data_IF_033838566477
#
_entry.id   IF_033838566477
#
_cell.length_a   1.000
_cell.length_b   1.000
_cell.length_c   1.000
_cell.angle_alpha   90.00
_cell.angle_beta   90.00
_cell.angle_gamma   90.00
#
_symmetry.space_group_name_H-M   'P 1'
#
loop_
_entity.id
_entity.type
_entity.pdbx_description
1 polymer ?
#
# COMPACT_ATOMS: atom_id res chain seq x y z
N UNK A 1 -29.63 -14.75 -7.44
CA UNK A 1 -28.51 -14.70 -7.06
C UNK A 1 -28.20 -13.70 -6.79
N UNK A 2 -28.08 -12.70 -5.48
CA UNK A 2 -27.05 -11.85 -5.12
C UNK A 2 -25.58 -12.47 -5.03
N UNK A 3 -24.85 -11.77 -6.23
CA UNK A 3 -23.36 -11.66 -6.57
C UNK A 3 -23.43 -10.41 -5.72
N UNK A 4 -22.82 -10.57 -4.72
CA UNK A 4 -22.42 -9.79 -3.50
C UNK A 4 -21.33 -9.77 -3.97
N UNK A 5 -20.40 -9.10 -4.77
CA UNK A 5 -19.33 -8.45 -5.03
C UNK A 5 -18.80 -8.22 -3.50
N UNK A 6 -18.30 -8.73 -3.30
CA UNK A 6 -17.06 -9.12 -1.77
C UNK A 6 -16.15 -7.93 -1.99
N UNK A 7 -15.93 -7.16 -2.74
CA UNK A 7 -14.43 -5.58 -3.04
C UNK A 7 -15.68 -4.32 -2.36
N UNK A 8 -14.38 -4.14 -1.85
CA UNK A 8 -14.47 -2.74 -1.30
C UNK A 8 -13.40 -1.86 -1.16
N UNK A 9 -13.71 -0.70 -2.58
CA UNK A 9 -12.69 0.47 -2.38
C UNK A 9 -13.09 1.07 -1.63
N UNK A 10 -12.15 2.32 -1.10
CA UNK A 10 -12.45 3.27 -0.21
C UNK A 10 -11.23 4.34 -0.08
N UNK A 11 -11.65 5.23 -0.65
CA UNK A 11 -10.32 6.53 -0.35
C UNK A 11 -10.38 6.83 1.18
N UNK A 12 -9.18 7.24 1.65
CA UNK A 12 -8.60 7.23 2.85
C UNK A 12 -8.43 8.89 3.13
N UNK A 13 -7.10 9.50 2.28
CA UNK A 13 -6.71 10.60 2.50
C UNK A 13 -5.45 10.98 1.80
N UNK A 14 -5.01 11.49 0.92
CA UNK A 14 -3.74 12.35 0.24
C UNK A 14 -3.64 11.08 -0.96
N UNK A 15 -2.54 10.15 -0.91
CA UNK A 15 -3.25 9.26 -2.31
C UNK A 15 -3.10 7.83 -1.44
N UNK A 16 -3.89 7.79 -0.63
CA UNK A 16 -4.04 6.68 -0.21
C UNK A 16 -5.32 6.15 0.25
N UNK A 17 -5.48 4.89 -0.50
CA UNK A 17 -7.01 4.46 -0.35
C UNK A 17 -6.67 2.51 -0.60
N UNK A 18 -7.85 2.00 -0.11
CA UNK A 18 -7.19 0.56 -0.08
C UNK A 18 -8.83 -0.45 -1.26
N UNK A 19 -8.14 -1.43 -1.41
CA UNK A 19 -9.01 -2.17 -2.23
C UNK A 19 -8.79 -3.49 -1.46
N UNK A 20 -10.15 -3.83 -0.88
CA UNK A 20 -10.48 -5.15 0.46
C UNK A 20 -11.25 -5.98 -1.20
N UNK A 21 -10.65 -7.37 -0.82
CA UNK A 21 -11.60 -8.45 -1.28
C UNK A 21 -12.20 -9.57 -0.63
N UNK A 22 -12.38 -10.56 -0.86
CA UNK A 22 -12.45 -11.67 -0.11
C UNK A 22 -11.50 -12.23 0.72
N UNK A 23 -9.80 -12.53 0.03
CA UNK A 23 -9.43 -12.73 1.00
C UNK A 23 -7.87 -12.43 1.25
N UNK A 24 -7.73 -10.80 0.70
CA UNK A 24 -6.50 -10.10 0.60
C UNK A 24 -7.05 -8.57 1.05
N UNK A 25 -6.08 -7.34 1.09
CA UNK A 25 -6.61 -6.33 1.35
C UNK A 25 -5.10 -5.45 0.43
N UNK A 26 -5.42 -5.04 0.18
CA UNK A 26 -4.16 -4.02 -1.00
C UNK A 26 -4.39 -2.53 -0.31
N UNK A 27 -3.52 -2.01 0.31
CA UNK A 27 -3.47 -0.25 0.79
C UNK A 27 -2.41 0.19 -0.47
N UNK A 28 -2.99 1.31 -0.60
CA UNK A 28 -1.99 2.02 -1.48
C UNK A 28 -1.21 3.59 -0.84
N UNK A 29 -0.58 3.91 -1.46
CA UNK A 29 0.69 5.14 -0.79
C UNK A 29 0.63 5.56 0.64
N UNK A 30 0.55 4.28 1.63
CA UNK A 30 -0.42 4.83 3.24
C UNK A 30 0.39 5.84 3.83
N UNK A 31 0.41 7.08 3.97
CA UNK A 31 0.88 8.13 4.60
C UNK A 31 -0.50 8.88 5.50
N UNK A 32 -0.57 8.37 7.20
CA UNK A 32 -1.90 8.47 7.50
C UNK A 32 -1.31 9.68 8.80
N UNK A 33 -0.24 9.96 8.87
CA UNK A 33 0.21 10.95 9.83
C UNK A 33 1.99 11.33 9.52
N UNK A 34 1.99 11.95 10.65
CA UNK A 34 3.44 12.71 10.23
C UNK A 34 3.87 14.00 9.26
N UNK A 35 4.61 14.73 9.14
CA UNK A 35 4.92 15.42 8.13
C UNK A 35 5.65 15.09 7.18
N UNK A 36 5.68 15.62 6.07
CA UNK A 36 7.06 14.56 4.53
C UNK A 36 7.53 16.29 4.36
N UNK A 37 8.37 16.31 3.21
CA UNK A 37 8.92 17.22 3.00
C UNK A 37 9.88 17.95 4.10
N UNK A 38 11.07 17.21 4.79
CA UNK A 38 11.38 18.13 5.90
C UNK A 38 10.59 18.88 6.72
N UNK A 39 9.36 18.48 7.06
CA UNK A 39 8.16 19.17 7.67
C UNK A 39 7.70 20.00 6.90
N UNK A 40 7.77 20.35 5.95
CA UNK A 40 6.92 21.33 4.88
C UNK A 40 5.75 21.22 4.61
N UNK A 41 4.91 20.06 4.76
CA UNK A 41 3.66 19.34 4.21
C UNK A 41 3.06 18.38 5.37
N UNK A 42 1.85 18.82 5.59
CA UNK A 42 1.24 18.58 6.77
C UNK A 42 -0.16 17.39 6.01
N UNK A 43 -0.76 16.52 6.82
CA UNK A 43 -2.17 15.90 5.83
C UNK A 43 -3.35 17.33 5.99
N UNK A 44 -3.79 17.45 5.30
CA UNK A 44 -5.42 18.37 5.18
C UNK A 44 -6.63 17.32 6.29
N UNK A 45 -6.15 16.28 5.96
CA UNK A 45 -7.09 15.55 7.16
C UNK A 45 -6.08 14.48 7.72
N UNK A 46 -6.15 14.70 8.78
CA UNK A 46 -5.11 13.69 9.80
C UNK A 46 -5.84 12.93 10.86
N UNK A 47 -7.11 12.85 10.57
CA UNK A 47 -8.50 12.83 11.77
C UNK A 47 -8.16 11.29 12.07
N UNK A 48 -8.38 11.06 13.19
CA UNK A 48 -8.09 9.70 13.56
C UNK A 48 -8.64 8.46 13.27
N UNK A 49 -9.71 8.85 12.52
CA UNK A 49 -11.00 8.14 11.85
C UNK A 49 -9.83 7.10 10.66
N UNK A 50 -9.38 7.73 9.81
CA UNK A 50 -8.01 7.28 9.09
C UNK A 50 -7.41 6.14 9.37
N UNK A 51 -6.96 6.57 10.79
CA UNK A 51 -6.39 5.28 11.41
C UNK A 51 -7.08 4.65 11.77
N UNK A 52 -7.90 4.71 12.59
CA UNK A 52 -8.36 3.33 13.37
C UNK A 52 -9.69 2.64 11.90
N UNK A 53 -10.13 3.03 10.45
CA UNK A 53 -10.22 2.43 9.57
C UNK A 53 -9.32 1.53 9.12
N UNK A 54 -8.07 2.02 8.87
CA UNK A 54 -6.90 1.14 8.91
C UNK A 54 -6.90 -0.20 9.76
N UNK A 55 -6.74 0.51 11.13
CA UNK A 55 -6.18 -0.81 12.14
C UNK A 55 -7.49 -1.53 12.43
N UNK A 56 -8.86 -1.21 12.06
CA UNK A 56 -9.97 -2.13 11.67
C UNK A 56 -9.92 -3.69 10.61
N UNK A 57 -8.74 -2.96 9.47
CA UNK A 57 -8.78 -3.83 8.44
C UNK A 57 -7.93 -4.52 8.53
N UNK A 58 -6.77 -4.25 9.54
CA UNK A 58 -5.85 -5.28 9.31
C UNK A 58 -6.20 -5.96 10.52
N UNK A 59 -7.20 -6.19 11.99
CA UNK A 59 -7.99 -6.98 12.51
C UNK A 59 -8.47 -8.35 11.47
N UNK A 60 -8.54 -8.23 10.32
CA UNK A 60 -9.60 -9.46 9.82
C UNK A 60 -8.83 -10.30 9.06
N UNK A 61 -7.79 -10.29 9.78
CA UNK A 61 -6.80 -11.87 9.31
C UNK A 61 -6.79 -11.57 8.04
N UNK A 62 -7.08 -10.78 7.06
CA UNK A 62 -6.26 -11.17 5.05
C UNK A 62 -5.10 -11.08 5.56
N UNK A 63 -4.75 -11.10 4.36
CA UNK A 63 -3.28 -11.11 3.27
C UNK A 63 -3.03 -9.55 2.98
N UNK A 64 -1.85 -8.97 3.51
CA UNK A 64 -2.02 -7.47 3.66
C UNK A 64 -0.82 -7.39 1.86
N UNK A 65 -1.24 -6.63 1.05
CA UNK A 65 -0.45 -5.95 0.27
C UNK A 65 -0.76 -4.67 0.48
N UNK A 66 1.17 -4.01 0.38
CA UNK A 66 0.91 -2.59 0.12
C UNK A 66 1.74 -2.09 -1.14
N UNK A 67 0.94 -1.44 -1.81
CA UNK A 67 1.79 -0.56 -3.13
C UNK A 67 2.19 0.54 -2.95
N UNK A 68 3.49 1.07 -3.49
CA UNK A 68 4.57 2.19 -3.26
C UNK A 68 4.23 2.88 -5.04
N UNK A 69 3.99 3.77 -4.90
CA UNK A 69 3.93 4.59 -6.34
C UNK A 69 5.50 4.72 -6.83
N UNK A 70 5.84 5.35 -5.68
CA UNK A 70 7.26 5.67 -5.49
C UNK A 70 8.04 6.62 -4.17
N UNK A 71 8.93 6.88 -3.92
CA UNK A 71 10.09 6.74 -2.78
C UNK A 71 9.58 8.07 -2.04
N UNK A 72 9.06 9.17 -2.24
CA UNK A 72 8.73 10.09 -1.59
C UNK A 72 7.66 10.39 -0.18
N UNK A 73 8.07 10.92 0.59
CA UNK A 73 7.91 10.76 2.00
C UNK A 73 6.61 10.87 2.20
N UNK A 74 5.30 11.71 1.40
CA UNK A 74 3.88 11.52 1.77
C UNK A 74 3.62 10.56 0.61
N UNK A 75 4.26 9.38 0.42
CA UNK A 75 3.99 8.19 -0.16
C UNK A 75 4.35 6.78 0.47
N UNK A 76 5.68 7.02 0.51
CA UNK A 76 6.42 5.84 1.17
C UNK A 76 6.60 6.25 2.68
N UNK A 77 5.70 6.05 3.66
CA UNK A 77 5.29 6.08 5.06
C UNK A 77 6.65 4.56 5.88
N UNK A 78 7.59 5.33 6.08
CA UNK A 78 8.67 4.28 6.62
C UNK A 78 7.52 3.93 8.39
N UNK A 79 7.12 4.85 8.39
CA UNK A 79 6.33 4.48 10.53
C UNK A 79 5.45 3.67 10.30
N UNK A 80 4.61 3.93 9.04
CA UNK A 80 3.28 3.01 8.84
C UNK A 80 3.72 2.09 8.38
N UNK A 81 4.53 1.49 7.53
CA UNK A 81 5.38 0.37 7.33
C UNK A 81 5.84 -0.79 8.58
N UNK A 82 6.40 0.12 9.17
CA UNK A 82 7.22 -0.48 10.58
C UNK A 82 5.97 -0.87 11.42
N UNK A 83 5.13 -0.20 12.26
CA UNK A 83 3.98 -0.24 12.56
C UNK A 83 2.69 -1.22 12.01
N UNK A 84 2.54 -1.27 11.10
CA UNK A 84 1.95 -2.36 10.24
C UNK A 84 2.17 -4.07 10.19
N UNK A 85 3.73 -3.88 9.91
CA UNK A 85 4.65 -5.47 10.02
C UNK A 85 4.44 -5.79 11.36
N UNK A 86 4.21 -5.09 12.20
CA UNK A 86 4.17 -5.52 13.76
C UNK A 86 2.78 -5.88 14.21
N UNK A 87 1.88 -5.66 13.38
CA UNK A 87 0.32 -6.17 13.70
C UNK A 87 0.31 -7.12 13.21
N UNK A 88 0.40 -7.71 11.79
CA UNK A 88 0.15 -8.10 10.70
C UNK A 88 0.58 -9.74 10.11
N UNK A 89 0.50 -10.80 10.09
CA UNK A 89 1.08 -12.42 9.84
C UNK A 89 1.30 -12.54 8.56
N UNK A 90 0.87 -11.67 7.55
CA UNK A 90 0.95 -11.47 6.29
C UNK A 90 1.20 -10.01 5.39
N UNK A 91 2.41 -10.08 5.13
CA UNK A 91 2.90 -8.50 4.36
C UNK A 91 3.49 -8.48 3.37
N UNK A 92 3.33 -8.40 2.16
CA UNK A 92 3.94 -8.26 0.62
C UNK A 92 3.98 -7.29 0.49
N UNK A 93 4.95 -6.37 -0.13
CA UNK A 93 5.11 -4.69 -0.86
C UNK A 93 5.31 -5.03 -2.22
N UNK A 94 4.37 -4.36 -3.20
CA UNK A 94 4.45 -3.86 -4.26
C UNK A 94 5.03 -3.13 -4.77
N UNK A 95 6.41 -2.60 -5.19
CA UNK A 95 6.67 -1.95 -6.16
C UNK A 95 7.47 -1.88 -7.22
N UNK A 96 7.09 -0.67 -7.95
CA UNK A 96 7.97 -0.65 -9.88
C UNK A 96 8.83 -1.38 -9.72
N UNK A 97 9.84 -1.78 -10.82
CA UNK A 97 11.09 -2.45 -11.35
C UNK A 97 11.45 -0.92 -12.04
N UNK A 98 12.46 -0.57 -10.91
CA UNK A 98 13.56 0.41 -10.87
C UNK A 98 15.06 0.10 -11.28
N UNK A 99 15.65 1.51 -12.13
CA UNK A 99 17.17 1.36 -11.97
C UNK A 99 17.85 1.53 -10.42
N UNK A 100 17.10 2.69 -9.64
CA UNK A 100 17.40 2.86 -8.59
C UNK A 100 17.04 1.96 -7.38
N UNK A 101 18.04 0.98 -6.88
CA UNK A 101 17.59 -0.10 -6.02
C UNK A 101 17.28 0.03 -4.75
N UNK A 102 17.49 1.89 -4.10
CA UNK A 102 17.61 2.20 -2.44
C UNK A 102 16.03 1.19 -1.61
N UNK A 103 15.09 1.63 -2.45
CA UNK A 103 13.80 1.24 -1.81
C UNK A 103 13.97 0.01 -1.29
N UNK A 104 14.24 -0.76 -2.49
CA UNK A 104 14.79 -2.40 -2.29
C UNK A 104 15.15 -2.95 -1.01
N UNK A 105 16.61 -2.34 -1.48
CA UNK A 105 17.58 -3.00 -0.22
C UNK A 105 17.12 -2.21 1.01
N UNK A 106 16.08 -1.53 1.29
CA UNK A 106 15.61 -1.08 2.73
C UNK A 106 14.05 -1.57 2.84
N UNK A 107 13.40 -2.29 1.71
CA UNK A 107 12.59 -3.48 2.29
C UNK A 107 13.00 -4.70 2.67
N UNK A 108 14.12 -5.07 2.13
CA UNK A 108 15.08 -6.53 2.02
C UNK A 108 15.41 -6.07 3.80
N UNK A 109 16.33 -5.52 4.07
CA UNK A 109 16.87 -4.85 5.42
C UNK A 109 15.79 -5.14 5.94
N UNK A 110 14.44 -4.62 6.10
CA UNK A 110 13.37 -5.22 7.23
C UNK A 110 12.54 -6.47 7.25
N UNK A 111 13.19 -7.53 6.03
CA UNK A 111 12.91 -8.54 5.91
C UNK A 111 11.52 -8.61 5.64
N UNK A 112 11.01 -7.69 5.08
CA UNK A 112 9.63 -7.66 4.33
C UNK A 112 9.78 -8.26 2.74
N UNK A 113 8.25 -9.33 2.69
CA UNK A 113 8.35 -10.03 1.22
C UNK A 113 8.28 -8.97 0.36
N UNK A 114 9.03 -8.91 -1.16
CA UNK A 114 8.56 -8.00 -2.40
C UNK A 114 8.00 -8.32 -3.15
N UNK A 115 7.44 -7.58 -3.85
CA UNK A 115 6.85 -7.87 -5.67
C UNK A 115 7.20 -7.05 -6.02
N UNK A 116 8.68 -7.29 -6.94
CA UNK A 116 8.92 -5.68 -8.05
C UNK A 116 7.67 -6.35 -9.12
N UNK A 117 7.32 -4.64 -9.69
CA UNK A 117 6.49 -4.73 -10.72
C UNK A 117 6.71 -4.27 -11.89
N UNK A 118 6.64 -5.22 -12.99
CA UNK A 118 7.29 -4.59 -14.29
C UNK A 118 5.89 -3.97 -14.74
N UNK A 119 6.44 -2.90 -15.95
CA UNK A 119 5.30 -2.73 -16.73
C UNK A 119 4.10 -2.91 -17.79
N UNK A 120 3.21 -3.14 -17.13
CA UNK A 120 2.05 -3.55 -17.73
C UNK A 120 1.81 -5.31 -17.56
N UNK A 121 2.77 -6.14 -17.05
CA UNK A 121 2.41 -7.20 -16.28
C UNK A 121 1.63 -7.03 -15.30
N UNK A 122 0.36 -8.19 -15.49
CA UNK A 122 -0.45 -8.29 -14.30
C UNK A 122 -0.10 -8.95 -12.91
N UNK A 123 0.06 -8.52 -11.79
CA UNK A 123 0.38 -9.12 -10.57
C UNK A 123 -0.91 -9.50 -10.14
N UNK A 124 -1.28 -10.44 -9.38
CA UNK A 124 -2.35 -11.53 -9.15
C UNK A 124 -2.19 -11.96 -7.37
N UNK A 125 -2.96 -10.20 -6.78
CA UNK A 125 -3.27 -10.51 -5.50
C UNK A 125 -3.95 -11.63 -4.79
N UNK A 126 -4.89 -11.68 -5.44
CA UNK A 126 -5.86 -13.22 -5.51
C UNK A 126 -6.80 -13.60 -6.74
N UNK A 127 -7.40 -14.07 -6.24
CA UNK A 127 -8.54 -14.68 -6.96
C UNK A 127 -9.49 -14.17 -7.76
N UNK A 128 -9.99 -13.00 -7.04
CA UNK A 128 -10.58 -12.17 -7.16
C UNK A 128 -9.62 -10.74 -7.62
N UNK A 129 -9.14 -10.21 -7.01
CA UNK A 129 -7.98 -8.94 -7.48
C UNK A 129 -6.64 -8.93 -8.08
N UNK A 130 -6.41 -8.26 -9.15
CA UNK A 130 -5.61 -8.41 -9.76
C UNK A 130 -4.85 -6.44 -9.76
N UNK A 131 -3.64 -6.99 -9.55
CA UNK A 131 -2.79 -5.13 -9.77
C UNK A 131 -1.55 -5.55 -10.91
N UNK A 132 -1.62 -4.46 -12.22
CA UNK A 132 -0.76 -4.02 -13.01
C UNK A 132 -0.21 -2.32 -12.87
N UNK A 133 0.96 -2.25 -13.03
CA UNK A 133 0.95 -0.83 -13.39
C UNK A 133 1.15 -0.42 -14.76
N UNK A 134 0.85 0.81 -15.18
CA UNK A 134 1.18 1.22 -16.63
C UNK A 134 2.30 2.59 -16.90
N UNK A 135 2.96 2.80 -17.01
CA UNK A 135 4.01 3.56 -17.16
C UNK A 135 3.99 4.55 -18.37
N UNK A 136 3.42 5.83 -18.51
CA UNK A 136 3.66 6.59 -19.50
C UNK A 136 4.74 6.45 -20.33
N UNK A 137 5.21 6.12 -21.59
CA UNK A 137 6.70 6.53 -22.11
C UNK A 137 6.50 7.87 -22.74
N UNK A 138 6.32 8.97 -21.81
CA UNK A 138 7.11 10.33 -22.38
C UNK A 138 8.37 10.72 -22.31
N UNK A 139 8.88 10.62 -23.28
CA UNK A 139 10.62 10.56 -23.26
C UNK A 139 11.24 11.74 -22.61
#
# INVERSE_FOLDING_TARGET
MNSNLDGQLKYINHACYFIESRNSILICDPWLEGLAFNNGWSLLDNSTSNKKTIKELIKKNKKIFIWYSHEHSDHFSISFLKEIKKSVISLSVIYQKTLDRRVIKFLKSQNIQIIEADNGVKIFIDDQLSFFIWSHKNG
#
